data_IF_075270873295
#
_entry.id   IF_075270873295
#
_cell.length_a   1.000
_cell.length_b   1.000
_cell.length_c   1.000
_cell.angle_alpha   90.00
_cell.angle_beta   90.00
_cell.angle_gamma   90.00
#
_symmetry.space_group_name_H-M   'P 1'
#
loop_
_entity.id
_entity.type
_entity.pdbx_description
1 polymer ?
#
# COMPACT_ATOMS: atom_id res chain seq x y z
N UNK A 1 51.70 45.34 12.51
CA UNK A 1 50.45 45.35 11.05
C UNK A 1 50.48 43.78 10.60
N UNK A 2 51.70 43.04 10.28
CA UNK A 2 51.52 41.23 9.75
C UNK A 2 50.85 40.73 10.52
N UNK A 3 51.24 40.65 11.95
CA UNK A 3 51.34 40.06 13.06
C UNK A 3 49.23 39.52 13.15
N UNK A 4 48.98 40.74 13.28
CA UNK A 4 47.15 41.25 13.13
C UNK A 4 46.34 40.48 12.00
N UNK A 5 47.03 40.55 10.55
CA UNK A 5 46.37 40.09 9.49
C UNK A 5 46.41 38.70 9.48
N UNK A 6 47.68 37.16 9.79
CA UNK A 6 47.53 36.42 9.93
C UNK A 6 46.98 35.53 11.16
N UNK A 7 46.04 36.61 13.02
CA UNK A 7 45.25 36.00 13.22
C UNK A 7 44.27 35.95 12.75
N UNK A 8 43.57 37.27 11.90
CA UNK A 8 42.48 37.35 11.15
C UNK A 8 42.27 36.18 9.58
N UNK A 9 42.90 35.63 9.42
CA UNK A 9 43.02 34.58 8.32
C UNK A 9 43.02 33.16 8.87
N UNK A 10 43.67 32.96 10.18
CA UNK A 10 43.72 32.15 10.69
C UNK A 10 41.96 31.97 12.04
N UNK A 11 41.36 32.75 12.09
CA UNK A 11 39.75 33.01 12.89
C UNK A 11 39.09 32.26 11.62
N UNK A 12 39.30 33.03 10.43
CA UNK A 12 38.25 32.96 8.93
C UNK A 12 38.56 31.63 8.63
N UNK A 13 39.48 30.49 8.91
CA UNK A 13 39.60 29.16 8.44
C UNK A 13 38.87 28.57 9.27
N UNK A 14 38.97 28.84 10.72
CA UNK A 14 38.40 27.84 11.68
C UNK A 14 36.61 27.81 11.71
N UNK A 15 35.96 29.24 11.07
CA UNK A 15 34.67 29.27 10.89
C UNK A 15 34.06 28.60 9.20
N UNK A 16 35.29 28.36 8.63
CA UNK A 16 34.72 27.48 7.30
C UNK A 16 34.50 25.99 7.57
N UNK A 17 35.17 25.09 8.54
CA UNK A 17 34.85 23.64 9.12
C UNK A 17 33.30 23.69 9.59
N UNK A 18 32.06 24.31 9.05
CA UNK A 18 31.16 23.53 9.43
C UNK A 18 30.88 22.16 8.73
N UNK A 19 31.70 21.20 9.58
CA UNK A 19 31.44 19.94 9.43
C UNK A 19 30.68 19.57 8.46
N UNK A 20 30.99 18.93 7.21
CA UNK A 20 29.50 17.83 7.02
C UNK A 20 29.44 16.96 7.48
N UNK A 21 28.72 16.75 8.49
CA UNK A 21 27.93 15.76 9.12
C UNK A 21 27.76 14.85 7.61
N UNK A 22 28.50 13.65 7.83
CA UNK A 22 28.33 12.32 6.95
C UNK A 22 26.63 12.67 6.62
N UNK A 23 25.96 13.05 5.89
CA UNK A 23 24.07 12.75 5.54
C UNK A 23 24.15 11.82 6.30
N UNK A 24 23.36 11.06 6.91
CA UNK A 24 22.42 9.94 7.66
C UNK A 24 21.95 9.38 5.93
N UNK A 25 21.68 8.00 6.09
CA UNK A 25 20.79 7.69 5.22
C UNK A 25 19.69 6.72 5.75
N UNK A 26 18.56 6.57 5.00
CA UNK A 26 17.57 5.47 5.10
C UNK A 26 17.85 4.76 3.71
N UNK A 27 17.44 3.62 4.53
CA UNK A 27 16.75 2.27 3.79
C UNK A 27 15.57 1.97 3.73
N UNK A 28 14.69 2.45 2.91
CA UNK A 28 13.33 2.49 2.63
C UNK A 28 12.72 1.07 1.45
N UNK A 29 12.13 0.52 2.24
CA UNK A 29 11.62 -0.85 1.62
C UNK A 29 10.11 -1.12 1.75
N UNK A 30 9.48 -0.32 0.76
CA UNK A 30 8.30 -0.18 0.29
C UNK A 30 7.62 -1.23 -1.28
N UNK A 31 6.22 -0.31 -1.18
CA UNK A 31 5.33 -0.25 -2.36
C UNK A 31 6.00 0.08 -3.80
N UNK A 32 5.88 -0.10 -5.03
CA UNK A 32 5.92 1.25 -5.84
C UNK A 32 4.68 1.84 -5.99
N UNK A 33 4.95 2.55 -6.85
CA UNK A 33 3.83 3.95 -6.79
C UNK A 33 3.44 4.47 -5.46
N UNK A 34 4.34 4.52 -4.43
CA UNK A 34 3.40 4.58 -3.09
C UNK A 34 4.21 6.03 -2.32
N UNK A 35 5.42 6.22 -2.94
CA UNK A 35 5.85 7.72 -2.01
C UNK A 35 6.70 8.30 -3.95
N UNK A 36 5.92 9.52 -3.85
CA UNK A 36 6.42 10.49 -4.90
C UNK A 36 7.94 10.77 -4.79
N UNK A 37 8.55 10.89 -5.90
CA UNK A 37 10.33 10.85 -5.92
C UNK A 37 10.61 12.46 -5.03
N UNK A 38 9.51 13.60 -6.00
CA UNK A 38 9.57 15.28 -5.08
C UNK A 38 9.42 14.93 -3.39
N UNK A 39 8.52 13.82 -2.87
CA UNK A 39 8.70 13.92 -1.41
C UNK A 39 10.21 13.43 -0.93
N UNK A 40 10.83 12.02 -1.83
CA UNK A 40 11.85 11.90 -1.17
C UNK A 40 13.24 13.07 -1.26
N UNK A 41 13.49 13.69 -2.49
CA UNK A 41 14.03 14.67 -2.94
C UNK A 41 13.74 16.45 -1.20
N UNK A 42 12.16 16.35 -1.30
CA UNK A 42 12.17 17.21 -0.51
C UNK A 42 12.79 16.47 1.52
N UNK A 43 12.80 15.87 1.47
CA UNK A 43 13.36 15.25 3.14
C UNK A 43 14.62 15.18 2.89
N UNK A 44 15.76 14.66 1.80
CA UNK A 44 16.60 14.68 1.61
C UNK A 44 16.98 16.19 1.65
N UNK A 45 17.00 17.19 0.85
CA UNK A 45 17.44 18.15 0.62
C UNK A 45 16.63 18.92 2.20
N UNK A 46 16.08 19.14 2.85
CA UNK A 46 15.65 19.47 3.81
C UNK A 46 16.61 18.63 4.99
N UNK A 47 16.99 17.90 5.28
CA UNK A 47 17.54 16.71 6.67
C UNK A 47 19.36 16.83 6.19
N UNK A 48 19.28 16.39 4.71
CA UNK A 48 20.84 15.92 4.31
C UNK A 48 20.42 14.40 4.33
N UNK A 49 19.68 13.83 4.54
CA UNK A 49 19.45 12.29 5.11
C UNK A 49 19.00 11.86 3.59
N UNK A 50 20.11 10.76 2.75
CA UNK A 50 19.54 10.16 1.79
C UNK A 50 18.28 8.99 1.96
N UNK A 51 17.68 9.17 0.68
CA UNK A 51 16.46 7.94 0.90
C UNK A 51 16.99 6.99 -0.09
N UNK A 52 17.19 5.49 0.07
CA UNK A 52 17.45 4.63 -0.55
C UNK A 52 16.47 3.70 -0.40
N UNK A 53 15.34 3.87 -1.66
CA UNK A 53 14.52 3.39 -1.79
C UNK A 53 14.84 2.22 -2.78
N UNK A 54 14.39 0.81 -1.94
CA UNK A 54 13.67 0.06 -2.83
C UNK A 54 12.77 -0.95 -2.74
N UNK A 55 11.77 -1.39 -3.61
CA UNK A 55 10.31 -1.50 -3.88
C UNK A 55 10.19 -3.15 -3.78
N UNK A 56 9.27 -3.56 -3.44
CA UNK A 56 8.41 -4.84 -3.93
C UNK A 56 6.98 -4.87 -4.98
N UNK A 57 6.89 -6.10 -4.95
CA UNK A 57 4.95 -6.11 -5.55
C UNK A 57 4.28 -7.13 -4.55
N UNK A 58 5.02 -7.73 -3.61
CA UNK A 58 3.47 -8.61 -2.38
C UNK A 58 4.11 -8.26 -1.14
N UNK A 59 3.27 -8.73 0.02
CA UNK A 59 3.53 -8.52 1.10
C UNK A 59 4.68 -9.96 1.09
N UNK A 60 4.09 -11.20 0.60
CA UNK A 60 5.25 -12.09 0.62
C UNK A 60 6.71 -12.20 0.71
N UNK A 61 6.97 -11.09 -0.53
CA UNK A 61 8.48 -10.78 -1.12
C UNK A 61 8.52 -9.99 -0.07
N UNK A 62 8.08 -9.29 0.72
CA UNK A 62 8.40 -8.37 1.80
C UNK A 62 9.16 -9.16 3.09
N UNK A 63 8.01 -10.14 3.44
CA UNK A 63 8.60 -11.22 5.00
C UNK A 63 9.86 -12.45 4.34
N UNK A 64 9.49 -12.33 2.78
CA UNK A 64 11.09 -13.58 3.02
C UNK A 64 12.03 -13.03 2.50
N UNK A 65 12.43 -11.55 1.96
CA UNK A 65 13.64 -10.47 2.40
C UNK A 65 14.09 -10.51 3.88
N UNK A 66 12.69 -9.88 4.42
CA UNK A 66 13.35 -9.47 6.11
C UNK A 66 13.42 -11.19 6.69
N UNK A 67 13.03 -11.99 6.53
CA UNK A 67 13.38 -13.32 7.29
C UNK A 67 14.69 -13.84 6.41
N UNK A 68 15.11 -13.86 5.35
CA UNK A 68 16.07 -14.43 4.94
C UNK A 68 17.52 -13.22 5.53
N UNK A 69 17.06 -12.34 6.20
CA UNK A 69 18.26 -10.86 6.27
C UNK A 69 18.78 -10.27 5.01
N UNK A 70 18.00 -10.43 4.09
CA UNK A 70 17.89 -9.86 2.62
C UNK A 70 17.73 -8.42 3.05
N UNK A 71 19.06 -7.69 2.74
CA UNK A 71 19.08 -5.87 3.13
C UNK A 71 18.70 -5.21 4.27
N UNK A 72 19.78 -4.44 4.73
CA UNK A 72 19.84 -3.38 5.86
C UNK A 72 18.19 -2.54 5.65
N UNK A 73 17.26 -2.92 5.67
CA UNK A 73 15.97 -2.03 5.79
C UNK A 73 16.10 -0.79 6.98
N UNK A 74 15.70 -0.12 7.16
CA UNK A 74 15.49 0.77 8.13
C UNK A 74 14.19 1.05 7.97
N UNK A 75 13.26 1.05 7.57
CA UNK A 75 11.32 1.51 7.34
C UNK A 75 11.21 0.63 5.96
N UNK A 76 9.93 0.14 6.38
CA UNK A 76 9.03 -0.96 5.98
C UNK A 76 7.51 -0.66 5.72
N UNK A 77 7.08 -0.68 4.60
CA UNK A 77 5.58 -0.87 4.65
C UNK A 77 4.45 -1.93 4.39
N UNK A 78 4.47 -2.90 5.28
CA UNK A 78 3.29 -3.49 5.11
C UNK A 78 1.97 -3.47 5.09
N UNK A 79 1.44 -4.09 4.40
CA UNK A 79 -0.23 -4.26 5.06
C UNK A 79 -0.43 -4.71 6.71
N UNK A 80 -1.48 -4.17 7.39
CA UNK A 80 -2.05 -4.59 8.96
C UNK A 80 -1.93 -6.21 8.49
N UNK A 81 -2.19 -7.18 7.81
CA UNK A 81 -2.32 -8.65 7.99
C UNK A 81 -0.93 -9.12 8.07
N UNK A 82 0.04 -8.23 7.65
CA UNK A 82 1.23 -8.77 7.49
C UNK A 82 2.03 -8.09 8.51
N UNK A 83 2.15 -6.73 8.94
CA UNK A 83 2.72 -5.91 9.97
C UNK A 83 2.20 -7.05 11.53
N UNK A 84 0.54 -7.72 11.26
CA UNK A 84 0.49 -8.45 12.71
C UNK A 84 1.17 -9.61 12.32
N UNK A 85 1.69 -10.26 11.73
CA UNK A 85 2.82 -11.33 11.71
C UNK A 85 3.87 -11.23 12.09
N UNK A 86 4.77 -9.94 11.77
CA UNK A 86 5.85 -9.13 12.26
C UNK A 86 5.88 -8.85 13.09
N UNK A 87 4.60 -8.28 13.88
CA UNK A 87 4.31 -7.84 15.40
C UNK A 87 4.77 -8.92 15.99
N UNK A 88 3.92 -10.26 15.99
CA UNK A 88 3.74 -11.30 16.55
C UNK A 88 5.13 -12.05 16.28
N UNK A 89 5.60 -11.89 15.56
CA UNK A 89 7.25 -12.57 15.65
C UNK A 89 8.29 -11.64 16.01
N UNK A 90 7.94 -10.56 16.59
CA UNK A 90 9.34 -9.41 17.03
C UNK A 90 10.08 -9.25 15.95
N UNK A 91 9.32 -9.18 15.19
CA UNK A 91 10.33 -7.93 14.28
C UNK A 91 10.25 -6.71 13.82
N UNK A 92 9.68 -6.17 14.96
CA UNK A 92 9.38 -4.87 14.47
C UNK A 92 10.24 -4.02 15.95
N UNK A 93 10.36 -2.97 15.37
CA UNK A 93 11.00 -2.28 16.40
C UNK A 93 9.98 -1.44 17.43
N UNK A 94 9.40 -0.60 18.55
CA UNK A 94 8.16 -0.41 19.07
C UNK A 94 8.76 1.18 18.50
N UNK A 95 7.57 2.04 18.18
CA UNK A 95 7.79 3.36 17.85
C UNK A 95 8.21 4.12 19.11
N UNK A 96 9.20 5.34 18.64
CA UNK A 96 8.94 6.17 20.34
C UNK A 96 8.04 7.80 19.52
N UNK A 97 7.04 7.49 20.00
CA UNK A 97 5.75 8.76 19.54
C UNK A 97 6.15 9.94 20.30
N UNK A 98 7.31 10.15 20.96
CA UNK A 98 7.69 11.78 21.11
C UNK A 98 8.22 11.85 19.88
N UNK A 99 9.12 11.39 19.17
CA UNK A 99 9.29 11.76 17.74
C UNK A 99 8.91 11.48 16.79
N UNK A 100 7.84 11.43 17.20
CA UNK A 100 6.34 11.38 15.66
C UNK A 100 5.03 12.30 16.41
N UNK A 101 5.51 14.16 16.50
CA UNK A 101 4.31 14.97 17.15
C UNK A 101 3.70 14.76 16.15
N UNK A 102 3.95 14.97 14.33
CA UNK A 102 3.15 14.88 13.77
C UNK A 102 1.38 13.60 13.67
N UNK A 103 1.86 12.73 14.18
CA UNK A 103 0.91 11.29 14.32
C UNK A 103 -0.47 12.04 14.81
N UNK A 104 -0.39 13.12 15.50
CA UNK A 104 -2.26 13.62 15.80
C UNK A 104 -2.95 14.22 14.79
N UNK A 105 -2.18 13.66 13.91
CA UNK A 105 -3.23 14.27 12.33
C UNK A 105 -3.52 12.77 11.75
N UNK A 106 -3.34 12.04 12.02
CA UNK A 106 -3.90 10.83 12.00
C UNK A 106 -5.40 10.46 13.05
N UNK A 107 -6.65 10.25 11.87
CA UNK A 107 -7.81 10.44 12.30
C UNK A 107 -7.88 9.28 13.38
N UNK A 108 -8.94 9.08 14.49
CA UNK A 108 -9.08 8.30 15.58
C UNK A 108 -9.37 7.06 15.06
N UNK A 109 -9.81 6.61 13.86
CA UNK A 109 -10.27 5.37 13.23
C UNK A 109 -9.25 4.51 12.78
N UNK A 110 -8.12 5.50 12.65
CA UNK A 110 -6.94 4.68 12.03
C UNK A 110 -6.08 4.08 13.04
N UNK A 111 -6.35 4.81 14.77
CA UNK A 111 -5.22 4.41 15.70
C UNK A 111 -5.46 3.04 16.52
N UNK A 112 -5.12 2.50 17.09
CA UNK A 112 -5.35 1.21 17.61
C UNK A 112 -5.95 0.29 16.85
N UNK A 113 -5.23 0.11 15.64
CA UNK A 113 -5.76 -1.07 14.87
C UNK A 113 -5.75 -2.39 15.40
N UNK A 114 -6.51 -3.27 15.05
CA UNK A 114 -6.80 -4.59 15.53
C UNK A 114 -5.78 -5.44 15.53
N UNK A 115 -4.49 -4.93 14.19
CA UNK A 115 -3.20 -5.58 14.41
C UNK A 115 -1.95 -5.09 15.10
N UNK A 116 -2.34 -3.97 15.97
CA UNK A 116 -1.80 -3.15 16.51
C UNK A 116 -2.70 -2.36 18.00
N UNK A 117 -3.25 -2.87 18.52
CA UNK A 117 -4.25 -2.35 19.18
C UNK A 117 -3.50 -0.76 20.42
N UNK A 118 -2.47 -1.46 20.67
CA UNK A 118 -1.28 0.05 21.57
C UNK A 118 -1.26 0.81 20.69
N UNK A 119 -1.01 0.56 19.14
CA UNK A 119 -0.59 1.77 18.33
C UNK A 119 0.87 1.63 18.71
N UNK A 120 1.87 0.55 18.78
CA UNK A 120 3.28 0.72 19.31
C UNK A 120 3.94 0.61 18.61
N UNK A 121 3.82 -0.33 17.28
CA UNK A 121 4.80 -0.40 15.78
C UNK A 121 4.54 -0.32 14.74
N UNK A 122 3.32 0.46 14.42
CA UNK A 122 2.70 0.98 13.07
C UNK A 122 2.69 2.38 13.48
N UNK A 123 2.25 3.64 12.15
CA UNK A 123 1.72 4.16 11.74
C UNK A 123 1.01 4.49 10.41
N UNK A 124 -0.30 4.13 10.71
CA UNK A 124 -1.19 4.22 9.35
C UNK A 124 -0.31 5.70 8.47
N UNK A 125 -0.43 4.63 6.90
CA UNK A 125 0.22 4.99 5.61
C UNK A 125 -0.81 6.07 4.82
N UNK A 126 -1.39 4.69 4.06
CA UNK A 126 -2.36 4.27 3.19
C UNK A 126 -3.62 3.75 3.93
N UNK A 127 -4.78 3.94 3.28
CA UNK A 127 -6.08 3.04 3.45
C UNK A 127 -6.74 2.75 2.11
N UNK A 128 -6.77 1.53 1.20
CA UNK A 128 -8.14 1.69 0.77
C UNK A 128 -8.69 0.32 0.43
N UNK A 129 -9.16 0.21 -0.82
CA UNK A 129 -10.00 -0.90 -1.07
C UNK A 129 -10.02 -1.67 -2.47
N UNK A 130 -10.16 -3.31 -2.45
CA UNK A 130 -10.12 -3.85 -3.79
C UNK A 130 -11.89 -3.62 -4.32
N UNK A 131 -11.79 -3.26 -5.47
CA UNK A 131 -13.13 -3.29 -6.09
C UNK A 131 -13.03 -3.35 -7.74
N UNK A 132 -14.35 -3.31 -8.17
CA UNK A 132 -14.36 -3.49 -9.21
C UNK A 132 -14.15 -2.32 -10.42
N UNK A 133 -13.28 -2.03 -11.63
CA UNK A 133 -13.69 -1.07 -12.48
C UNK A 133 -14.01 -1.57 -13.52
N UNK A 134 -15.14 -0.92 -13.86
CA UNK A 134 -15.91 -1.43 -15.08
C UNK A 134 -15.62 0.17 -16.23
N UNK A 135 -15.14 -0.01 -17.82
CA UNK A 135 -15.68 0.56 -18.90
C UNK A 135 -17.12 0.93 -19.29
N UNK A 136 -17.49 1.67 -18.97
CA UNK A 136 -19.35 2.22 -18.99
C UNK A 136 -19.44 2.16 -20.68
N UNK A 137 -18.58 2.15 -21.27
CA UNK A 137 -18.70 2.33 -22.60
C UNK A 137 -18.82 1.15 -23.25
N UNK A 138 -18.18 -0.13 -22.86
CA UNK A 138 -17.44 -1.20 -22.85
C UNK A 138 -18.57 -2.44 -22.30
N UNK A 139 -19.04 -2.02 -20.87
CA UNK A 139 -19.36 -2.87 -20.70
C UNK A 139 -21.02 -1.79 -20.16
N UNK A 140 -21.95 -2.27 -20.76
CA UNK A 140 -23.37 -1.66 -20.32
C UNK A 140 -24.51 -2.40 -19.41
N UNK A 141 -23.89 -3.79 -18.82
CA UNK A 141 -24.63 -4.68 -18.09
C UNK A 141 -24.53 -3.78 -16.57
N UNK A 142 -25.45 -4.12 -15.72
CA UNK A 142 -25.37 -4.00 -14.53
C UNK A 142 -24.37 -4.61 -13.79
N UNK A 143 -23.01 -3.91 -12.93
CA UNK A 143 -22.39 -4.49 -12.27
C UNK A 143 -22.38 -4.04 -10.47
N UNK A 144 -22.54 -5.16 -10.04
CA UNK A 144 -22.88 -5.04 -8.30
C UNK A 144 -21.76 -5.71 -7.54
N UNK A 145 -20.87 -6.79 -8.28
CA UNK A 145 -20.13 -8.02 -7.44
C UNK A 145 -19.13 -8.65 -8.64
N UNK A 146 -18.36 -9.59 -8.19
CA UNK A 146 -17.70 -9.99 -8.64
C UNK A 146 -18.34 -11.29 -9.75
N UNK A 147 -19.71 -12.20 -8.99
CA UNK A 147 -19.68 -12.59 -9.96
C UNK A 147 -20.71 -12.10 -11.39
N UNK A 148 -20.92 -10.65 -11.40
CA UNK A 148 -21.33 -9.70 -12.40
C UNK A 148 -20.21 -9.72 -13.69
N UNK A 149 -18.92 -9.77 -12.81
CA UNK A 149 -17.92 -9.60 -14.27
C UNK A 149 -17.63 -10.77 -14.06
N UNK A 150 -17.21 -11.92 -13.56
CA UNK A 150 -16.84 -13.35 -13.46
C UNK A 150 -17.16 -14.17 -14.70
N UNK A 151 -17.72 -13.42 -15.87
CA UNK A 151 -18.75 -14.66 -16.55
C UNK A 151 -17.89 -14.85 -18.27
N UNK A 152 -18.67 -16.02 -18.65
CA UNK A 152 -18.08 -16.15 -20.18
C UNK A 152 -18.01 -15.31 -21.06
N UNK A 153 -19.07 -14.25 -21.09
CA UNK A 153 -19.01 -13.09 -21.93
C UNK A 153 -17.49 -11.99 -22.11
N UNK A 154 -16.86 -11.78 -21.10
CA UNK A 154 -15.94 -11.59 -20.55
C UNK A 154 -14.86 -11.97 -20.55
N UNK A 155 -14.88 -13.26 -20.87
CA UNK A 155 -13.54 -13.91 -20.88
C UNK A 155 -12.52 -12.82 -21.99
N UNK A 156 -11.18 -12.62 -21.48
CA UNK A 156 -10.13 -12.14 -22.24
C UNK A 156 -10.33 -10.37 -22.21
N UNK A 157 -11.15 -10.20 -21.11
CA UNK A 157 -11.79 -8.74 -20.95
C UNK A 157 -11.19 -8.15 -19.87
N UNK A 158 -10.93 -9.09 -19.12
CA UNK A 158 -10.34 -8.44 -17.65
C UNK A 158 -8.75 -8.50 -17.32
N UNK A 159 -8.62 -7.37 -16.23
CA UNK A 159 -7.25 -7.62 -15.32
C UNK A 159 -7.54 -7.87 -14.17
N UNK A 160 -6.83 -8.71 -13.59
CA UNK A 160 -7.01 -8.45 -11.92
C UNK A 160 -5.63 -8.45 -11.36
N UNK A 161 -5.53 -8.04 -9.85
CA UNK A 161 -4.71 -8.74 -9.31
C UNK A 161 -3.74 -9.85 -9.22
N UNK A 162 -2.56 -9.96 -9.25
CA UNK A 162 -1.96 -11.19 -9.46
C UNK A 162 -1.41 -11.00 -7.75
N UNK A 163 -2.75 -11.31 -7.22
CA UNK A 163 -2.05 -11.40 -5.86
C UNK A 163 -3.33 -12.86 -5.02
N UNK A 164 -2.25 -13.89 -4.72
CA UNK A 164 -3.46 -14.88 -4.35
C UNK A 164 -4.43 -15.17 -3.44
N UNK A 165 -4.17 -14.21 -2.37
CA UNK A 165 -4.85 -13.98 -1.27
C UNK A 165 -6.64 -13.15 -1.69
N UNK A 166 -5.90 -12.06 -2.65
CA UNK A 166 -7.10 -11.76 -3.09
C UNK A 166 -8.09 -12.41 -4.40
N UNK A 167 -7.11 -12.86 -5.06
CA UNK A 167 -8.42 -13.81 -5.75
C UNK A 167 -9.02 -15.14 -5.16
N UNK A 168 -8.63 -15.84 -3.91
CA UNK A 168 -9.65 -16.59 -3.07
C UNK A 168 -10.21 -15.72 -2.60
N UNK A 169 -10.03 -14.50 -2.02
CA UNK A 169 -11.29 -13.70 -1.09
C UNK A 169 -12.20 -13.66 -1.88
N UNK A 170 -12.04 -13.16 -3.00
CA UNK A 170 -13.25 -12.61 -3.99
C UNK A 170 -14.16 -14.19 -4.09
N UNK A 171 -13.54 -15.32 -4.49
CA UNK A 171 -14.44 -16.41 -4.79
C UNK A 171 -14.70 -16.72 -3.25
N UNK A 172 -14.15 -16.82 -2.14
CA UNK A 172 -15.11 -16.89 -0.69
C UNK A 172 -16.20 -15.91 -0.59
N UNK A 173 -15.42 -14.43 -1.04
CA UNK A 173 -16.81 -13.33 -0.69
C UNK A 173 -17.95 -13.74 -1.69
N UNK A 174 -17.92 -14.68 -3.16
CA UNK A 174 -18.81 -14.72 -3.85
C UNK A 174 -20.18 -16.58 -3.01
N UNK A 175 -19.35 -16.77 -2.60
CA UNK A 175 -20.04 -18.02 -1.34
C UNK A 175 -20.22 -17.55 -0.33
N UNK A 176 -20.15 -16.50 0.06
CA UNK A 176 -20.91 -16.06 1.61
C UNK A 176 -19.67 -16.66 2.41
N UNK A 177 -18.96 -17.18 1.87
CA UNK A 177 -17.72 -17.33 3.55
C UNK A 177 -16.76 -16.33 3.82
N UNK A 178 -15.69 -16.35 4.47
CA UNK A 178 -14.99 -15.23 5.55
C UNK A 178 -13.81 -15.72 4.75
N UNK A 179 -12.72 -14.71 4.13
CA UNK A 179 -11.72 -14.38 4.21
C UNK A 179 -10.36 -14.66 5.12
N UNK A 180 -10.96 -15.11 6.05
CA UNK A 180 -10.16 -15.35 7.20
C UNK A 180 -10.42 -16.46 8.31
N UNK A 181 -11.63 -16.96 7.38
CA UNK A 181 -11.67 -18.62 8.53
C UNK A 181 -10.92 -19.19 7.27
N UNK A 182 -9.86 -19.93 7.01
CA UNK A 182 -9.14 -20.72 5.85
C UNK A 182 -8.81 -21.87 6.34
N UNK A 183 -9.66 -22.79 5.55
CA UNK A 183 -9.39 -24.75 5.99
C UNK A 183 -8.98 -25.01 4.93
N UNK A 184 -8.58 -26.87 4.75
CA UNK A 184 -8.52 -27.15 4.04
C UNK A 184 -10.12 -27.48 3.28
N UNK A 185 -10.89 -27.52 3.62
CA UNK A 185 -12.82 -27.71 3.81
C UNK A 185 -12.95 -26.66 2.99
N UNK A 186 -12.87 -25.21 3.28
CA UNK A 186 -13.05 -23.77 2.87
C UNK A 186 -12.09 -24.03 1.38
N UNK A 187 -11.15 -24.15 1.24
CA UNK A 187 -10.54 -24.55 0.36
C UNK A 187 -11.17 -25.25 -1.23
N UNK A 188 -11.61 -26.40 -0.74
CA UNK A 188 -12.04 -27.02 -1.68
C UNK A 188 -13.03 -26.21 -2.37
N UNK A 189 -14.08 -25.77 -1.38
CA UNK A 189 -15.45 -25.14 -1.93
C UNK A 189 -15.11 -23.38 -2.97
N UNK A 190 -14.11 -23.15 -2.34
CA UNK A 190 -13.34 -21.90 -3.55
C UNK A 190 -12.76 -22.36 -4.38
N UNK A 191 -11.84 -23.66 -4.76
CA UNK A 191 -11.11 -24.43 -5.93
C UNK A 191 -11.85 -24.15 -6.79
N UNK A 192 -13.14 -24.48 -7.22
CA UNK A 192 -14.04 -24.70 -8.47
C UNK A 192 -14.52 -22.95 -9.45
N UNK A 193 -14.82 -22.38 -8.03
CA UNK A 193 -14.87 -20.87 -8.52
C UNK A 193 -13.68 -20.44 -8.73
N UNK A 194 -12.34 -19.93 -8.17
CA UNK A 194 -11.54 -19.90 -8.83
C UNK A 194 -10.74 -20.27 -10.02
N UNK A 195 -11.11 -21.71 -10.55
CA UNK A 195 -10.56 -22.44 -11.71
C UNK A 195 -11.57 -21.89 -13.06
N UNK A 196 -12.39 -21.74 -12.49
CA UNK A 196 -13.42 -20.87 -13.87
C UNK A 196 -12.87 -19.51 -14.25
N UNK A 197 -12.87 -19.09 -12.75
CA UNK A 197 -12.46 -17.47 -12.74
C UNK A 197 -11.29 -17.01 -13.19
N UNK A 198 -10.36 -18.07 -13.16
CA UNK A 198 -8.70 -17.68 -13.73
C UNK A 198 -8.48 -17.81 -15.85
N UNK A 199 -9.56 -18.63 -15.42
CA UNK A 199 -9.81 -18.62 -17.37
C UNK A 199 -9.99 -17.64 -18.07
N UNK A 200 -10.98 -16.94 -17.18
CA UNK A 200 -11.44 -15.65 -18.18
C UNK A 200 -10.65 -14.34 -17.86
N UNK A 201 -9.35 -14.68 -17.31
CA UNK A 201 -8.80 -13.14 -16.93
C UNK A 201 -7.73 -13.12 -18.17
N UNK A 202 -7.47 -11.82 -18.71
CA UNK A 202 -6.51 -11.98 -19.96
C UNK A 202 -5.01 -11.12 -19.33
N UNK A 203 -4.92 -10.27 -18.18
CA UNK A 203 -3.77 -10.05 -17.46
C UNK A 203 -4.30 -10.24 -15.94
N UNK A 204 -2.66 -10.34 -15.34
CA UNK A 204 -2.79 -10.26 -14.33
C UNK A 204 -1.34 -9.55 -13.85
N UNK A 205 -1.84 -8.60 -12.97
CA UNK A 205 -0.82 -7.60 -12.70
C UNK A 205 -1.49 -6.69 -11.59
N UNK A 206 -0.57 -6.72 -10.40
CA UNK A 206 -0.76 -5.65 -9.45
C UNK A 206 0.01 -4.54 -8.81
N UNK A 207 0.67 -4.66 -9.59
CA UNK A 207 1.96 -3.46 -10.19
C UNK A 207 1.20 -2.21 -10.76
N UNK A 208 0.76 -2.23 -11.78
CA UNK A 208 -0.05 -1.20 -12.49
C UNK A 208 -1.10 -1.52 -13.84
N UNK A 209 -2.32 -2.11 -12.68
CA UNK A 209 -3.25 -2.63 -13.53
C UNK A 209 -4.20 -1.87 -14.49
N UNK A 210 -4.25 -0.74 -14.27
CA UNK A 210 -5.05 0.04 -14.66
C UNK A 210 -4.39 0.60 -15.75
N UNK A 211 -3.18 0.34 -16.47
CA UNK A 211 -2.53 0.50 -17.99
C UNK A 211 -3.08 -0.37 -19.03
N UNK A 212 -3.40 -1.65 -18.35
CA UNK A 212 -4.85 -2.39 -19.64
C UNK A 212 -6.00 -1.95 -19.75
N UNK A 213 -5.98 -1.18 -19.26
CA UNK A 213 -7.83 0.21 -18.68
C UNK A 213 -7.30 0.70 -19.71
N UNK A 214 -6.47 1.53 -19.54
CA UNK A 214 -6.19 3.07 -20.20
C UNK A 214 -6.04 2.90 -21.24
N UNK A 215 -5.24 1.86 -22.13
CA UNK A 215 -4.82 1.15 -23.01
C UNK A 215 -5.90 0.24 -24.18
N UNK A 216 -7.16 0.12 -23.41
CA UNK A 216 -8.29 -0.28 -23.85
C UNK A 216 -7.71 -1.77 -24.48
N UNK A 217 -7.18 -2.60 -23.42
CA UNK A 217 -6.53 -4.14 -23.87
C UNK A 217 -7.41 -5.12 -23.13
N UNK A 218 -8.25 -4.02 -22.36
CA UNK A 218 -9.30 -4.60 -21.14
C UNK A 218 -10.29 -4.13 -20.69
N UNK A 219 -11.28 -4.06 -20.17
CA UNK A 219 -12.50 -3.17 -20.20
C UNK A 219 -13.25 -3.25 -18.95
N UNK A 220 -12.76 -4.41 -17.86
CA UNK A 220 -12.91 -4.40 -16.61
C UNK A 220 -12.03 -5.15 -16.13
N UNK A 221 -11.94 -4.21 -14.78
CA UNK A 221 -10.31 -4.68 -13.68
C UNK A 221 -10.52 -5.03 -12.59
N UNK A 222 -10.37 -5.80 -12.00
CA UNK A 222 -10.40 -6.10 -9.87
C UNK A 222 -9.36 -5.71 -9.66
N UNK A 223 -9.06 -4.14 -8.84
CA UNK A 223 -8.07 -3.37 -9.06
C UNK A 223 -8.09 -2.64 -7.70
N UNK A 224 -6.72 -2.09 -7.12
CA UNK A 224 -6.82 -1.67 -5.92
C UNK A 224 -7.16 -0.12 -6.11
N UNK A 225 -7.97 0.56 -5.09
CA UNK A 225 -8.87 1.96 -5.15
C UNK A 225 -8.05 2.99 -5.84
N UNK A 226 -6.49 2.73 -5.12
CA UNK A 226 -5.73 4.03 -5.88
C UNK A 226 -5.94 3.97 -7.48
N UNK A 227 -6.13 3.02 -8.66
CA UNK A 227 -5.73 2.80 -9.57
C UNK A 227 -7.11 2.83 -10.13
N UNK A 228 -7.62 2.71 -9.32
CA UNK A 228 -9.11 3.08 -10.05
C UNK A 228 -9.61 4.16 -9.54
N UNK A 229 -9.20 5.08 -8.94
CA UNK A 229 -8.59 6.36 -8.73
C UNK A 229 -8.30 7.05 -9.60
N UNK A 230 -7.08 7.13 -10.08
CA UNK A 230 -6.03 7.19 -11.67
C UNK A 230 -7.34 7.06 -12.63
N UNK A 231 -7.84 6.57 -13.03
CA UNK A 231 -8.64 5.70 -13.70
C UNK A 231 -9.81 7.05 -13.45
N UNK A 232 -10.32 6.80 -12.61
CA UNK A 232 -11.76 7.98 -13.11
C UNK A 232 -11.23 9.54 -12.64
N UNK A 233 -9.98 9.66 -12.64
CA UNK A 233 -9.73 11.08 -12.70
C UNK A 233 -9.37 11.22 -14.10
N UNK A 234 -9.10 10.46 -15.11
CA UNK A 234 -8.28 10.50 -16.31
C UNK A 234 -9.71 10.62 -17.30
N UNK A 235 -10.61 9.77 -16.79
CA UNK A 235 -12.05 9.57 -17.29
C UNK A 235 -13.21 8.71 -16.70
N UNK A 236 -13.91 9.53 -16.32
CA UNK A 236 -15.13 9.11 -15.52
C UNK A 236 -16.14 8.10 -15.90
N UNK A 237 -15.86 7.53 -17.56
CA UNK A 237 -16.04 6.14 -18.17
C UNK A 237 -15.67 5.08 -17.55
N UNK A 238 -14.80 4.98 -16.83
CA UNK A 238 -14.07 4.50 -15.50
C UNK A 238 -14.99 4.34 -13.92
N UNK A 239 -15.79 3.52 -13.91
CA UNK A 239 -16.85 2.98 -12.93
C UNK A 239 -16.26 2.39 -11.68
N UNK A 240 -15.61 2.55 -10.52
CA UNK A 240 -15.31 1.88 -9.53
C UNK A 240 -16.83 1.59 -8.62
N UNK A 241 -16.60 0.35 -8.31
CA UNK A 241 -18.19 -0.18 -7.82
C UNK A 241 -17.11 -1.56 -6.42
N UNK A 242 -17.96 -0.91 -5.33
CA UNK A 242 -17.66 -2.09 -4.99
C UNK A 242 -18.29 -3.01 -4.54
N UNK A 243 -17.46 -4.44 -4.26
CA UNK A 243 -18.58 -5.49 -4.58
C UNK A 243 -19.95 -5.84 -3.46
N UNK A 244 -20.48 -6.17 -4.26
CA UNK A 244 -21.83 -6.46 -3.33
C UNK A 244 -21.65 -7.75 -2.01
N UNK A 245 -21.09 -8.30 -2.63
CA UNK A 245 -20.11 -9.49 -2.05
C UNK A 245 -19.15 -9.52 -0.74
N UNK A 246 -18.85 -7.98 -0.65
CA UNK A 246 -17.66 -7.79 0.47
C UNK A 246 -16.31 -7.34 -0.32
N UNK A 247 -16.06 -6.34 0.26
CA UNK A 247 -14.45 -5.87 -0.30
C UNK A 247 -13.83 -5.71 0.15
N UNK A 248 -12.20 -6.55 0.02
CA UNK A 248 -11.34 -6.42 0.26
C UNK A 248 -11.05 -4.86 2.21
N UNK A 249 -10.78 -4.50 2.46
CA UNK A 249 -10.32 -3.03 2.90
C UNK A 249 -8.69 -2.96 3.62
N UNK A 250 -7.77 -2.82 2.72
CA UNK A 250 -6.19 -2.63 3.25
C UNK A 250 -5.91 -1.55 4.00
N UNK A 251 -5.09 -1.51 5.30
CA UNK A 251 -4.28 -0.71 5.79
C UNK A 251 -3.01 -0.68 5.57
N UNK A 252 -2.11 0.06 5.04
CA UNK A 252 -0.46 0.19 4.49
C UNK A 252 0.06 1.13 5.69
N UNK A 253 0.87 0.33 6.26
CA UNK A 253 1.95 1.08 7.66
C UNK A 253 2.85 1.25 7.49
N UNK A 254 3.65 1.77 7.89
CA UNK A 254 5.51 2.14 8.16
C UNK A 254 5.56 1.39 9.89
N UNK A 255 6.28 0.73 9.17
CA UNK A 255 6.68 0.21 10.45
C UNK A 255 8.60 0.20 10.62
N UNK A 256 9.08 0.11 11.87
CA UNK A 256 10.66 0.27 11.47
C UNK A 256 10.99 -1.73 12.00
N UNK A 257 11.96 -2.20 11.36
CA UNK A 257 12.31 -3.58 11.62
C UNK A 257 12.91 -3.72 12.52
N UNK A 258 13.02 -4.49 13.90
CA UNK A 258 13.80 -5.02 14.80
C UNK A 258 15.30 -4.83 14.41
N UNK A 259 15.68 -5.23 13.31
CA UNK A 259 16.90 -5.06 12.69
C UNK A 259 17.60 -3.91 12.48
N UNK A 260 16.59 -2.69 12.19
CA UNK A 260 16.93 -1.64 11.49
C UNK A 260 18.52 -0.76 12.28
N UNK A 261 19.37 0.06 11.51
CA UNK A 261 20.66 0.45 12.21
C UNK A 261 20.15 2.28 12.53
N UNK A 262 19.14 2.76 11.60
CA UNK A 262 19.14 4.22 11.46
C UNK A 262 17.86 4.83 11.66
N UNK A 263 17.13 3.75 13.03
CA UNK A 263 16.09 4.34 13.32
C UNK A 263 15.59 5.72 13.71
N UNK A 264 16.26 6.67 13.66
CA UNK A 264 16.31 7.57 13.89
C UNK A 264 15.81 8.37 13.13
N UNK A 265 16.26 8.09 11.80
CA UNK A 265 16.15 8.86 10.61
C UNK A 265 15.23 7.87 10.12
N UNK A 266 14.47 7.14 10.51
CA UNK A 266 13.19 6.36 10.06
C UNK A 266 12.09 6.95 10.73
N UNK A 267 11.94 7.58 12.09
CA UNK A 267 11.26 8.47 12.80
C UNK A 267 11.17 9.85 12.06
N UNK A 268 12.49 10.21 11.99
CA UNK A 268 12.31 11.60 11.12
C UNK A 268 11.60 11.59 9.67
N UNK A 269 11.74 10.25 9.12
CA UNK A 269 11.16 10.41 7.82
C UNK A 269 9.45 10.10 8.45
N UNK A 270 8.90 8.98 8.85
CA UNK A 270 7.78 9.16 9.39
C UNK A 270 6.92 10.26 9.77
N UNK A 271 7.61 11.00 10.61
CA UNK A 271 6.90 12.25 10.44
C UNK A 271 6.92 13.52 9.60
N UNK A 272 8.09 13.02 9.00
CA UNK A 272 8.17 14.45 7.89
C UNK A 272 6.70 14.15 6.68
N UNK A 273 6.81 12.75 6.49
CA UNK A 273 5.36 12.06 5.93
C UNK A 273 4.01 12.46 6.30
N UNK A 274 4.04 12.53 7.82
CA UNK A 274 2.80 12.92 8.60
C UNK A 274 2.41 14.61 8.32
N UNK A 275 3.23 15.14 7.83
CA UNK A 275 2.81 16.65 7.74
C UNK A 275 1.88 16.76 6.63
N UNK A 276 0.57 17.41 6.70
CA UNK A 276 -0.29 17.85 6.22
C UNK A 276 0.15 17.82 5.10
N UNK A 277 1.06 19.11 4.37
CA UNK A 277 1.54 19.14 2.92
C UNK A 277 2.21 18.20 2.09
N UNK A 278 2.91 17.14 3.04
CA UNK A 278 3.91 16.34 2.39
C UNK A 278 3.11 14.98 2.06
N UNK A 279 1.88 14.86 3.29
CA UNK A 279 0.87 13.58 2.90
C UNK A 279 -0.49 13.98 1.81
N UNK A 280 -0.55 15.63 1.77
CA UNK A 280 -1.32 16.25 0.87
C UNK A 280 -0.57 15.46 -0.88
N UNK A 281 0.89 15.92 -0.95
CA UNK A 281 1.74 15.48 -2.12
C UNK A 281 1.51 14.29 -2.52
N UNK A 282 1.51 13.43 -1.40
CA UNK A 282 1.49 11.58 -1.94
C UNK A 282 0.01 11.59 -2.18
N UNK A 283 -1.33 12.33 -1.74
CA UNK A 283 -2.31 12.03 -2.26
C UNK A 283 -2.65 12.48 -3.57
N UNK A 284 -1.99 13.45 -3.95
CA UNK A 284 -2.26 13.86 -5.66
C UNK A 284 -1.39 13.02 -6.41
N UNK A 285 -0.36 12.30 -5.96
CA UNK A 285 0.10 11.60 -7.00
C UNK A 285 -0.55 9.58 -6.76
N UNK A 286 -1.30 9.59 -5.76
CA UNK A 286 -1.24 8.08 -5.52
C UNK A 286 -2.56 8.15 -4.42
N UNK A 287 -3.56 8.08 -5.26
CA UNK A 287 -5.31 8.75 -4.65
C UNK A 287 -5.84 7.94 -3.72
N UNK A 288 -4.96 7.25 -2.93
CA UNK A 288 -5.50 6.38 -1.89
C UNK A 288 -6.43 7.02 -0.56
N UNK A 289 -7.33 6.45 0.12
CA UNK A 289 -7.87 7.16 0.76
C UNK A 289 -6.87 7.40 1.95
N UNK A 290 -6.32 8.67 2.33
CA UNK A 290 -5.67 9.89 3.22
C UNK A 290 -5.97 9.23 4.60
N UNK A 291 -5.37 8.61 5.60
CA UNK A 291 -5.66 8.15 6.59
C UNK A 291 -5.30 9.73 7.89
N UNK A 292 -4.51 10.70 7.38
CA UNK A 292 -4.33 11.82 7.53
C UNK A 292 -5.37 12.80 7.35
N UNK A 293 -6.11 13.28 8.69
CA UNK A 293 -7.43 14.59 8.84
C UNK A 293 -7.07 15.53 7.95
N UNK A 294 -5.63 16.29 8.69
CA UNK A 294 -5.10 17.59 8.29
C UNK A 294 -4.75 17.70 6.74
N UNK A 295 -3.81 16.43 6.44
CA UNK A 295 -3.86 16.68 4.79
C UNK A 295 -5.59 16.59 3.65
N UNK A 296 -6.54 15.66 4.44
CA UNK A 296 -7.68 15.81 3.60
C UNK A 296 -8.52 16.83 4.31
N UNK A 297 -7.95 17.69 4.65
CA UNK A 297 -8.27 19.26 4.55
C UNK A 297 -7.88 20.10 3.31
N UNK A 298 -6.85 20.04 3.05
CA UNK A 298 -6.07 20.25 1.55
C UNK A 298 -6.51 19.58 0.35
N UNK A 299 -6.98 18.98 0.78
CA UNK A 299 -7.70 18.04 -1.05
C UNK A 299 -8.91 19.04 -1.09
N UNK A 300 -9.12 18.82 -2.82
CA UNK A 300 -9.91 19.58 -3.22
C UNK A 300 -11.69 18.56 -3.32
N UNK A 301 -12.44 19.32 -3.46
CA UNK A 301 -13.82 18.80 -3.61
C UNK A 301 -13.88 17.34 -4.31
N UNK A 302 -13.20 17.84 -5.41
CA UNK A 302 -12.90 16.79 -6.48
C UNK A 302 -12.44 15.65 -6.12
N UNK A 303 -10.96 15.61 -5.33
CA UNK A 303 -10.49 14.71 -4.86
C UNK A 303 -11.58 13.85 -3.72
N UNK A 304 -12.51 14.78 -2.71
CA UNK A 304 -12.84 13.91 -2.27
C UNK A 304 -14.04 13.33 -2.21
N UNK A 305 -14.26 13.61 -3.58
CA UNK A 305 -15.56 13.15 -4.33
C UNK A 305 -15.11 11.99 -5.20
N UNK A 306 -13.85 11.64 -5.27
CA UNK A 306 -13.48 10.14 -6.04
C UNK A 306 -14.17 8.96 -5.53
N UNK A 307 -14.96 8.48 -5.68
CA UNK A 307 -15.64 7.22 -5.38
C UNK A 307 -14.33 5.89 -5.28
N UNK A 308 -13.56 5.98 -5.72
CA UNK A 308 -12.44 4.68 -5.31
C UNK A 308 -11.60 5.16 -4.11
N UNK A 309 -11.14 6.48 -4.08
CA UNK A 309 -10.53 7.17 -2.98
C UNK A 309 -11.09 7.09 -1.68
N UNK A 310 -12.61 7.86 -1.94
CA UNK A 310 -13.03 7.97 -0.78
C UNK A 310 -14.50 6.98 -0.65
N UNK A 311 -14.51 5.81 -1.00
CA UNK A 311 -15.83 4.98 -0.96
C UNK A 311 -16.80 5.22 -0.41
N UNK A 312 -18.66 5.33 -0.41
CA UNK A 312 -19.44 5.11 0.51
C UNK A 312 -20.17 4.03 1.02
N UNK A 313 -20.05 3.46 1.79
CA UNK A 313 -20.90 2.55 1.80
C UNK A 313 -20.13 1.29 1.87
N UNK A 314 -21.13 0.21 1.34
CA UNK A 314 -20.40 -1.34 1.16
C UNK A 314 -20.01 -2.13 2.27
N UNK A 315 -19.91 -3.43 2.16
CA UNK A 315 -19.02 -4.31 2.99
C UNK A 315 -18.17 -4.50 3.11
N UNK A 316 -17.27 -4.00 3.96
CA UNK A 316 -15.77 -3.95 4.62
C UNK A 316 -14.91 -5.36 5.10
N UNK A 317 -13.81 -5.62 4.32
CA UNK A 317 -13.77 -7.11 5.18
C UNK A 317 -11.87 -6.64 5.42
N UNK A 318 -11.43 -6.81 6.61
CA UNK A 318 -10.28 -6.66 6.88
C UNK A 318 -9.65 -8.02 6.97
N UNK A 319 -8.32 -8.01 6.19
CA UNK A 319 -7.21 -9.25 6.06
C UNK A 319 -7.04 -9.00 7.84
N UNK A 320 -6.85 -10.63 8.13
CA UNK A 320 -6.00 -10.98 9.59
C UNK A 320 -5.00 -12.07 9.16
N UNK A 321 -3.97 -12.56 10.21
CA UNK A 321 -3.24 -13.25 9.49
C UNK A 321 -3.72 -14.81 9.50
N UNK A 322 -3.78 -15.74 8.78
CA UNK A 322 -4.32 -16.97 8.27
C UNK A 322 -3.60 -18.22 9.12
N UNK A 323 -1.86 -17.44 9.64
CA UNK A 323 -0.71 -18.29 9.30
C UNK A 323 -0.24 -19.64 8.26
N UNK A 324 -0.62 -20.55 8.32
CA UNK A 324 -0.11 -21.70 7.29
C UNK A 324 -1.28 -21.80 6.61
N UNK A 325 -2.32 -21.64 6.45
CA UNK A 325 -3.08 -21.60 5.33
C UNK A 325 -2.48 -20.63 4.23
N UNK A 326 -1.98 -19.74 4.13
CA UNK A 326 -1.44 -18.59 3.33
C UNK A 326 -0.47 -19.55 2.02
N UNK A 327 0.53 -20.30 2.41
CA UNK A 327 1.49 -21.47 2.10
C UNK A 327 -0.17 -22.02 1.07
N UNK A 328 -0.85 -22.74 1.60
CA UNK A 328 -2.29 -23.52 0.86
C UNK A 328 -2.59 -22.63 -0.12
N UNK A 329 -3.05 -21.34 0.11
CA UNK A 329 -3.86 -20.41 -1.08
C UNK A 329 -2.49 -19.81 -2.20
N UNK A 330 -1.25 -19.98 -2.10
CA UNK A 330 -0.48 -19.56 -3.22
C UNK A 330 -0.57 -21.39 -4.15
N UNK A 331 -0.67 -22.38 -3.17
CA UNK A 331 -0.36 -23.40 -3.61
C UNK A 331 -1.38 -23.56 -4.73
N UNK A 332 -2.95 -23.68 -4.38
CA UNK A 332 -3.82 -23.36 -5.28
C UNK A 332 -4.10 -22.75 -6.36
N UNK A 333 -3.93 -21.71 -6.04
CA UNK A 333 -3.70 -20.08 -7.08
C UNK A 333 -2.95 -20.82 -8.43
N UNK A 334 -1.28 -20.84 -7.83
CA UNK A 334 -0.36 -21.48 -8.83
C UNK A 334 -0.86 -22.38 -9.45
N UNK A 335 -1.28 -23.46 -8.72
CA UNK A 335 -1.53 -25.00 -9.13
C UNK A 335 -2.76 -24.58 -10.34
N UNK A 336 -3.93 -23.72 -10.39
CA UNK A 336 -4.84 -23.41 -11.18
C UNK A 336 -4.46 -22.26 -12.23
N UNK A 337 -3.46 -21.46 -12.31
CA UNK A 337 -2.91 -20.36 -12.90
C UNK A 337 -2.21 -21.35 -14.52
N UNK A 338 -1.15 -22.43 -13.78
CA UNK A 338 -0.65 -23.12 -14.49
C UNK A 338 -1.01 -24.25 -15.48
N UNK A 339 -2.57 -24.71 -14.64
CA UNK A 339 -2.89 -25.63 -15.66
C UNK A 339 -3.69 -24.68 -16.87
N UNK A 340 -3.65 -23.67 -17.09
CA UNK A 340 -4.44 -23.22 -18.15
C UNK A 340 -3.30 -23.36 -19.72
#
# INVERSE_FOLDING_TARGET
MNKLKNLLLALAALLGASGLHAAGELNLFGWSEYVPQEVLDGFTKETGIKVNFETYASNEELLSKLVAGAGNYDLVQPSDYTAEVMIRRNMLAPLNLAQLPNFKNIGGDFQKLPHDPQGRFTVPYMTGTVGIVVNTEKVTDPVKGYQDVFQAKYKDRLVVLNDNREIVSWALASLGLSPNDITPAILAKARPVVAEWVKLVKVFDSDSPKTALLNGDVDIGVVWSGEAAILWNENQKFKYVLPAEGAHQFIDVLAIPATAKHQKEAHQFINYLLRPEVSKLISDKFPYTNPNLEARKLLTKEQLANPASYPTGGSLKIFRDIGKAAADIDKLVTDLKSAQ
#
